data_IF_287254712130
#
_entry.id   IF_287254712130
#
_cell.length_a   1.000
_cell.length_b   1.000
_cell.length_c   1.000
_cell.angle_alpha   90.00
_cell.angle_beta   90.00
_cell.angle_gamma   90.00
#
_symmetry.space_group_name_H-M   'P 1'
#
loop_
_entity.id
_entity.type
_entity.pdbx_description
1 polymer ?
#
# COMPACT_ATOMS: atom_id res chain seq x y z
N UNK A 1 -27.69 -29.40 -14.08
CA UNK A 1 -27.36 -28.24 -13.78
C UNK A 1 -28.16 -26.91 -12.52
N UNK A 2 -28.44 -27.35 -11.48
CA UNK A 2 -29.13 -26.42 -10.50
C UNK A 2 -28.48 -25.28 -10.02
N UNK A 3 -28.71 -23.94 -10.12
CA UNK A 3 -28.09 -22.69 -9.35
C UNK A 3 -28.34 -22.49 -8.44
N UNK A 4 -28.15 -23.14 -7.04
CA UNK A 4 -28.27 -22.51 -5.70
C UNK A 4 -28.09 -21.02 -6.04
N UNK A 5 -29.03 -20.20 -5.78
CA UNK A 5 -28.91 -18.91 -5.40
C UNK A 5 -28.95 -18.57 -3.59
N UNK A 6 -27.90 -18.59 -2.60
CA UNK A 6 -27.92 -18.19 -1.73
C UNK A 6 -28.82 -16.90 -1.56
N UNK A 7 -29.55 -17.20 -1.04
CA UNK A 7 -30.33 -15.30 -0.20
C UNK A 7 -30.28 -15.61 0.85
N UNK A 8 -29.36 -13.95 1.43
CA UNK A 8 -28.91 -13.35 2.47
C UNK A 8 -29.93 -12.63 3.03
N UNK A 9 -30.27 -12.85 4.51
CA UNK A 9 -31.22 -12.21 5.34
C UNK A 9 -31.13 -11.07 5.61
N UNK A 10 -31.51 -10.34 4.37
CA UNK A 10 -31.76 -8.93 4.87
C UNK A 10 -32.34 -7.98 3.53
N UNK A 11 -33.01 -8.59 2.85
CA UNK A 11 -34.13 -7.87 1.98
C UNK A 11 -35.51 -8.63 2.49
N UNK A 12 -35.85 -7.34 3.40
CA UNK A 12 -37.23 -7.38 3.97
C UNK A 12 -38.08 -6.49 3.11
N UNK A 13 -38.73 -6.67 2.17
CA UNK A 13 -39.53 -5.67 1.20
C UNK A 13 -39.78 -4.39 1.66
N UNK A 14 -39.13 -2.81 1.44
CA UNK A 14 -39.75 -1.99 1.86
C UNK A 14 -41.36 -1.98 1.31
N UNK A 15 -42.40 -2.25 1.42
CA UNK A 15 -43.56 -2.25 1.16
C UNK A 15 -43.66 -0.92 0.91
N UNK A 16 -44.71 -0.23 -0.05
CA UNK A 16 -44.37 1.13 -0.76
C UNK A 16 -45.38 1.19 -0.11
N UNK A 17 -45.69 2.32 0.88
CA UNK A 17 -47.10 2.84 1.60
C UNK A 17 -47.63 4.01 0.38
N UNK A 18 -48.70 3.35 0.08
CA UNK A 18 -49.68 4.01 -1.11
C UNK A 18 -51.01 4.68 0.18
N UNK A 19 -50.55 6.16 0.28
CA UNK A 19 -51.58 6.78 0.31
C UNK A 19 -53.39 6.75 -0.15
N UNK A 20 -54.03 5.58 0.37
CA UNK A 20 -55.51 5.34 0.16
C UNK A 20 -56.04 7.44 -0.07
N UNK A 21 -56.81 7.17 -1.16
CA UNK A 21 -57.37 8.95 -1.38
C UNK A 21 -58.93 9.28 -0.39
N UNK A 22 -58.54 10.44 0.08
CA UNK A 22 -58.92 11.42 0.76
C UNK A 22 -60.41 11.47 1.25
N UNK A 23 -60.85 10.91 2.02
CA UNK A 23 -62.65 10.88 2.53
C UNK A 23 -62.98 11.94 2.57
N UNK A 24 -63.51 12.69 1.25
CA UNK A 24 -64.62 13.20 0.96
C UNK A 24 -65.80 13.47 1.49
N UNK A 25 -66.43 13.94 2.65
CA UNK A 25 -67.51 13.88 3.15
C UNK A 25 -67.97 15.52 2.43
N UNK A 26 -68.95 15.25 2.03
CA UNK A 26 -70.07 16.30 1.75
C UNK A 26 -71.28 15.56 3.03
N UNK A 27 -71.10 16.86 3.63
CA UNK A 27 -72.05 17.05 4.74
C UNK A 27 -73.66 17.28 4.16
N UNK A 28 -74.42 16.06 3.98
CA UNK A 28 -75.65 16.55 3.68
C UNK A 28 -76.02 17.24 4.57
N UNK A 29 -76.51 18.50 3.52
CA UNK A 29 -77.24 20.26 4.63
C UNK A 29 -78.71 19.91 4.51
N UNK A 30 -79.24 19.05 5.09
CA UNK A 30 -80.44 18.41 5.12
C UNK A 30 -81.04 19.52 6.40
N UNK A 31 -81.97 19.85 6.15
CA UNK A 31 -83.19 21.02 7.42
C UNK A 31 -82.55 22.39 7.70
N UNK A 32 -82.12 23.10 6.97
CA UNK A 32 -82.03 24.46 7.38
C UNK A 32 -82.07 25.56 6.61
N UNK A 33 -83.19 25.65 5.32
CA UNK A 33 -83.83 26.12 4.55
C UNK A 33 -85.45 25.98 4.89
N UNK A 34 -86.12 26.53 5.69
CA UNK A 34 -87.55 27.17 5.30
C UNK A 34 -87.94 27.75 6.65
N UNK A 35 -87.38 28.67 6.86
CA UNK A 35 -88.60 29.66 7.80
C UNK A 35 -89.27 30.93 6.87
N UNK A 36 -90.16 30.50 6.68
CA UNK A 36 -91.69 31.14 6.50
C UNK A 36 -92.41 31.19 8.15
N UNK A 37 -92.90 32.32 8.37
CA UNK A 37 -93.59 32.64 9.52
C UNK A 37 -94.68 31.98 9.74
N UNK A 38 -94.56 30.77 10.67
CA UNK A 38 -96.07 31.07 11.27
C UNK A 38 -95.60 30.19 12.23
N UNK A 39 -96.07 30.35 14.36
CA UNK A 39 -95.25 29.76 14.98
C UNK A 39 -96.29 28.55 15.17
N UNK A 40 -96.17 27.03 14.53
CA UNK A 40 -96.39 25.88 14.62
C UNK A 40 -95.69 25.11 15.63
N UNK A 41 -95.94 24.28 16.75
CA UNK A 41 -95.42 23.43 17.38
C UNK A 41 -94.00 22.55 16.58
N UNK A 42 -92.67 23.44 16.96
CA UNK A 42 -91.79 22.34 16.40
C UNK A 42 -92.29 20.66 16.44
N UNK A 43 -92.54 19.99 15.30
CA UNK A 43 -93.27 18.93 15.78
C UNK A 43 -92.16 17.68 16.00
N UNK A 44 -92.78 16.23 17.19
CA UNK A 44 -91.79 16.06 17.72
C UNK A 44 -90.87 14.92 16.71
N UNK A 45 -91.24 14.77 15.46
CA UNK A 45 -90.66 14.59 14.26
C UNK A 45 -89.38 14.77 13.74
N UNK A 46 -89.49 16.25 13.90
CA UNK A 46 -88.43 16.92 13.04
C UNK A 46 -87.06 17.26 14.36
N UNK A 47 -87.15 16.97 15.25
CA UNK A 47 -86.28 16.54 16.62
C UNK A 47 -85.88 15.39 16.42
N UNK A 48 -86.67 14.55 16.36
CA UNK A 48 -86.02 13.40 16.12
C UNK A 48 -85.03 12.51 14.95
N UNK A 49 -85.49 13.66 13.85
CA UNK A 49 -84.76 13.28 12.02
C UNK A 49 -83.10 13.96 13.19
N UNK A 50 -83.65 15.19 13.58
CA UNK A 50 -82.00 15.79 13.67
C UNK A 50 -81.39 15.09 14.73
N UNK A 51 -81.92 14.46 15.46
CA UNK A 51 -81.16 13.55 16.82
C UNK A 51 -80.55 12.58 16.06
N UNK A 52 -81.49 11.77 15.07
CA UNK A 52 -80.72 10.33 14.42
C UNK A 52 -79.58 11.06 13.41
N UNK A 53 -79.68 12.41 13.13
CA UNK A 53 -78.45 12.88 12.49
C UNK A 53 -77.38 12.75 13.05
N UNK A 54 -77.29 13.48 13.93
CA UNK A 54 -76.37 13.82 15.00
C UNK A 54 -75.69 11.81 15.30
N UNK A 55 -76.79 11.38 15.74
CA UNK A 55 -76.09 10.30 16.11
C UNK A 55 -75.56 9.36 15.36
N UNK A 56 -75.64 9.75 14.21
CA UNK A 56 -74.90 9.14 12.73
C UNK A 56 -73.97 9.83 12.63
N UNK A 57 -73.50 11.50 12.65
CA UNK A 57 -72.56 11.78 12.31
C UNK A 57 -71.59 11.50 13.59
N UNK A 58 -71.69 11.50 14.80
CA UNK A 58 -70.76 10.69 16.41
C UNK A 58 -70.36 9.59 15.96
N UNK A 59 -71.33 8.16 15.46
CA UNK A 59 -70.62 7.20 15.36
C UNK A 59 -69.77 7.63 13.77
N UNK A 60 -69.73 8.68 12.84
CA UNK A 60 -68.74 8.42 12.10
C UNK A 60 -67.79 8.98 12.46
N UNK A 61 -67.38 10.16 13.56
CA UNK A 61 -66.05 10.50 14.05
C UNK A 61 -65.68 9.72 14.96
N UNK A 62 -66.70 8.77 15.78
CA UNK A 62 -65.89 7.68 16.87
C UNK A 62 -65.37 6.66 15.87
N UNK A 63 -65.88 6.83 14.68
CA UNK A 63 -65.00 5.66 13.81
C UNK A 63 -63.51 5.96 12.98
N UNK A 64 -63.54 7.25 12.63
CA UNK A 64 -62.40 8.18 12.10
C UNK A 64 -61.36 8.54 13.32
N UNK A 65 -61.56 8.16 14.53
CA UNK A 65 -61.19 8.99 15.93
C UNK A 65 -60.23 7.33 15.69
N UNK A 66 -60.78 6.40 15.97
CA UNK A 66 -60.28 4.76 15.95
C UNK A 66 -59.34 4.30 14.50
N UNK A 67 -59.50 5.07 13.36
CA UNK A 67 -58.72 4.90 12.35
C UNK A 67 -57.21 5.82 12.51
N UNK A 68 -57.56 7.64 13.06
CA UNK A 68 -56.08 7.92 12.96
C UNK A 68 -55.78 7.19 14.44
N UNK A 69 -56.35 6.79 15.50
CA UNK A 69 -55.29 6.29 16.11
C UNK A 69 -54.76 5.12 15.91
N UNK A 70 -54.88 4.20 15.48
CA UNK A 70 -54.33 3.15 14.60
C UNK A 70 -53.05 3.73 13.86
N UNK A 71 -53.53 4.82 13.14
CA UNK A 71 -52.00 5.42 12.37
C UNK A 71 -51.22 5.97 12.96
N UNK A 72 -51.38 6.82 14.15
CA UNK A 72 -50.96 7.21 14.97
C UNK A 72 -49.78 6.28 15.67
N UNK A 73 -50.44 4.60 16.31
CA UNK A 73 -49.73 3.88 16.56
C UNK A 73 -48.25 2.94 15.38
N UNK A 74 -49.14 2.76 14.44
CA UNK A 74 -48.29 2.28 13.53
C UNK A 74 -47.57 3.46 12.58
N UNK A 75 -46.93 4.39 12.96
CA UNK A 75 -46.30 6.10 13.05
C UNK A 75 -45.64 5.52 14.01
N UNK A 76 -45.46 5.84 15.34
CA UNK A 76 -44.93 5.31 16.71
C UNK A 76 -44.06 4.14 16.45
N UNK A 77 -44.36 3.16 16.19
CA UNK A 77 -43.50 1.70 15.60
C UNK A 77 -42.64 1.94 14.21
N UNK A 78 -42.75 2.46 13.47
CA UNK A 78 -41.68 3.09 12.57
C UNK A 78 -40.95 3.86 12.79
N UNK A 79 -41.11 5.07 13.64
CA UNK A 79 -40.33 5.94 14.55
C UNK A 79 -39.34 4.88 15.22
N UNK A 80 -39.42 4.44 15.96
CA UNK A 80 -38.88 3.54 16.81
C UNK A 80 -38.21 2.50 16.34
N UNK A 81 -38.56 2.18 15.15
CA UNK A 81 -37.82 0.83 14.32
C UNK A 81 -36.77 1.87 13.45
N UNK A 82 -36.97 3.53 13.29
CA UNK A 82 -35.61 4.03 12.41
C UNK A 82 -34.93 4.41 13.34
N UNK A 83 -35.68 4.67 14.86
CA UNK A 83 -34.62 4.96 15.66
C UNK A 83 -33.39 4.13 16.12
N UNK A 84 -33.46 2.97 15.88
CA UNK A 84 -33.00 1.56 16.18
C UNK A 84 -32.13 1.63 14.92
N UNK A 85 -32.01 1.47 13.83
CA UNK A 85 -31.64 1.14 12.76
C UNK A 85 -30.43 2.52 12.66
N UNK A 86 -30.69 3.68 12.80
CA UNK A 86 -29.70 4.58 13.13
C UNK A 86 -28.82 4.73 14.19
N UNK A 87 -29.27 4.24 15.09
CA UNK A 87 -28.21 3.77 16.14
C UNK A 87 -27.08 2.64 15.93
N UNK A 88 -27.55 1.37 15.23
CA UNK A 88 -26.83 0.52 14.55
C UNK A 88 -26.00 0.73 13.21
N UNK A 89 -26.67 1.79 12.76
CA UNK A 89 -25.90 2.60 11.61
C UNK A 89 -24.60 3.35 12.30
N UNK A 90 -24.79 3.90 13.12
CA UNK A 90 -23.58 5.16 14.03
C UNK A 90 -22.67 4.03 14.62
N UNK A 91 -23.07 2.65 14.93
CA UNK A 91 -22.19 1.89 15.84
C UNK A 91 -21.13 1.05 14.72
N UNK A 92 -22.09 0.95 13.35
CA UNK A 92 -21.13 0.06 12.60
C UNK A 92 -20.29 1.46 11.74
N UNK A 93 -20.67 2.43 11.45
CA UNK A 93 -19.76 3.75 11.47
C UNK A 93 -18.47 4.19 12.31
N UNK A 94 -19.02 4.02 13.28
CA UNK A 94 -17.87 4.10 14.62
C UNK A 94 -16.82 2.75 14.15
N UNK A 95 -17.58 1.41 13.87
CA UNK A 95 -16.53 0.24 14.46
C UNK A 95 -15.31 0.55 13.12
N UNK A 96 -16.20 0.86 11.76
CA UNK A 96 -15.20 1.32 10.63
C UNK A 96 -14.68 1.95 10.09
N UNK A 97 -14.49 3.12 11.26
CA UNK A 97 -13.56 4.55 11.73
C UNK A 97 -12.67 3.68 12.09
N UNK A 98 -12.58 2.72 13.48
CA UNK A 98 -11.38 2.09 14.28
C UNK A 98 -10.70 1.29 13.17
N UNK A 99 -11.47 0.57 12.55
CA UNK A 99 -10.83 0.02 11.82
C UNK A 99 -10.09 0.49 10.67
N UNK A 100 -10.11 1.67 9.84
CA UNK A 100 -9.30 2.54 9.32
C UNK A 100 -8.24 2.84 10.15
N UNK A 101 -8.41 3.40 11.14
CA UNK A 101 -7.30 4.11 11.96
C UNK A 101 -6.68 3.03 12.23
N UNK A 102 -6.60 1.80 12.42
CA UNK A 102 -5.40 0.82 12.93
C UNK A 102 -5.28 0.35 11.09
N UNK A 103 -5.86 0.48 10.06
CA UNK A 103 -4.98 0.08 8.91
C UNK A 103 -4.06 0.54 8.75
N UNK A 104 -4.61 2.18 8.59
CA UNK A 104 -3.03 3.30 8.34
C UNK A 104 -2.16 2.95 8.99
N UNK A 105 -2.29 2.62 10.81
CA UNK A 105 -0.98 2.63 11.62
C UNK A 105 -0.55 1.63 10.84
N UNK A 106 -1.12 0.45 10.85
CA UNK A 106 -0.17 -0.92 10.05
C UNK A 106 0.57 -0.25 8.56
N UNK A 107 0.35 0.34 7.74
CA UNK A 107 0.37 0.75 6.51
C UNK A 107 1.75 1.93 6.99
N UNK A 108 1.91 2.27 7.81
CA UNK A 108 2.79 3.53 8.13
C UNK A 108 4.26 2.30 8.82
N UNK A 109 3.70 1.53 9.82
CA UNK A 109 4.37 0.57 10.61
C UNK A 109 5.49 -0.48 9.04
N UNK A 110 4.51 -0.63 8.00
CA UNK A 110 5.11 -1.89 6.83
C UNK A 110 5.82 -0.46 6.10
N UNK A 111 5.88 0.61 6.08
CA UNK A 111 6.67 1.58 5.54
C UNK A 111 8.47 1.84 6.18
N UNK A 112 7.99 2.04 7.34
CA UNK A 112 9.56 1.68 7.92
C UNK A 112 9.92 0.59 8.09
N UNK A 113 9.45 -0.64 8.22
CA UNK A 113 10.48 -1.51 7.86
C UNK A 113 10.62 -1.72 6.22
N UNK A 114 10.37 -1.37 5.88
CA UNK A 114 10.60 -1.32 3.90
C UNK A 114 11.70 -0.82 4.22
N UNK A 115 12.21 0.71 4.61
CA UNK A 115 12.84 1.48 4.80
C UNK A 115 14.50 1.31 5.19
N UNK A 116 13.93 0.21 6.65
CA UNK A 116 14.65 -0.41 7.24
C UNK A 116 15.81 -1.20 6.18
N UNK A 117 14.99 -2.62 5.82
CA UNK A 117 15.13 -3.34 4.59
C UNK A 117 15.89 -2.76 3.34
N UNK A 118 16.00 -1.79 3.05
CA UNK A 118 16.32 -1.28 1.81
C UNK A 118 17.42 -0.75 2.30
N UNK A 119 18.01 0.30 3.46
CA UNK A 119 19.13 0.37 4.01
C UNK A 119 19.91 -0.57 4.41
N UNK A 120 19.95 -1.94 4.97
CA UNK A 120 19.88 -3.20 4.74
C UNK A 120 20.95 -3.79 3.36
N UNK A 121 19.49 -3.48 2.58
CA UNK A 121 20.67 -4.32 1.28
C UNK A 121 21.44 -3.20 0.90
N UNK A 122 21.20 -1.92 1.09
CA UNK A 122 22.80 -1.45 0.31
C UNK A 122 23.98 -1.65 0.73
N UNK A 123 23.77 -1.76 2.56
CA UNK A 123 24.85 -2.03 3.36
C UNK A 123 25.77 -3.22 3.21
N UNK A 124 24.89 -4.30 2.82
CA UNK A 124 25.23 -5.27 2.20
C UNK A 124 26.43 -5.61 0.64
N UNK A 125 25.01 -4.87 0.25
CA UNK A 125 25.75 -4.55 -1.25
C UNK A 125 27.15 -4.14 -1.33
N UNK A 126 27.64 -3.20 -0.05
CA UNK A 126 29.01 -2.15 -0.37
C UNK A 126 29.88 -3.64 0.18
N UNK A 127 29.45 -4.06 1.56
CA UNK A 127 30.50 -4.64 2.06
C UNK A 127 30.37 -6.27 1.14
N UNK A 128 29.92 -6.97 0.01
CA UNK A 128 30.02 -7.68 -0.90
C UNK A 128 30.78 -7.10 -2.10
N UNK A 129 30.47 -5.55 -2.81
CA UNK A 129 31.46 -4.97 -3.20
C UNK A 129 33.26 -5.55 -2.80
N UNK A 130 33.44 -4.48 -1.43
CA UNK A 130 34.33 -4.94 -0.32
C UNK A 130 35.07 -6.14 -0.62
N UNK A 131 34.69 -7.44 -0.47
CA UNK A 131 34.89 -8.50 -0.47
C UNK A 131 35.56 -9.30 -1.33
N UNK A 132 34.74 -8.99 -2.41
CA UNK A 132 35.15 -8.79 -4.13
C UNK A 132 36.13 -8.43 -4.52
N UNK A 133 36.28 -7.08 -3.77
CA UNK A 133 37.57 -6.69 -4.47
C UNK A 133 38.72 -6.87 -3.75
N UNK A 134 38.78 -6.94 -2.42
CA UNK A 134 39.91 -7.79 -1.49
C UNK A 134 39.94 -9.27 -2.15
N UNK A 135 39.13 -9.97 -2.90
CA UNK A 135 39.40 -11.46 -2.89
C UNK A 135 39.61 -11.02 -4.42
N UNK A 136 39.52 -9.77 -5.14
CA UNK A 136 40.27 -9.57 -6.70
C UNK A 136 42.01 -9.26 -6.49
N UNK A 137 42.09 -8.56 -5.25
CA UNK A 137 43.58 -8.54 -5.07
C UNK A 137 44.06 -9.05 -4.50
N UNK A 138 43.73 -10.24 -3.18
CA UNK A 138 44.28 -11.34 -3.10
C UNK A 138 44.76 -12.11 -4.18
N UNK A 139 44.00 -13.00 -5.05
CA UNK A 139 44.11 -13.57 -6.10
C UNK A 139 45.22 -13.17 -7.04
N UNK A 140 45.47 -11.76 -7.30
CA UNK A 140 46.79 -11.07 -8.19
C UNK A 140 47.38 -11.15 -7.34
N UNK A 141 47.79 -10.76 -6.37
CA UNK A 141 49.11 -10.78 -5.40
C UNK A 141 49.38 -12.40 -4.87
N UNK A 142 48.35 -13.11 -5.33
CA UNK A 142 49.34 -14.86 -5.14
C UNK A 142 49.44 -15.35 -6.49
N UNK A 143 49.19 -14.71 -7.50
CA UNK A 143 49.37 -14.79 -8.86
C UNK A 143 51.18 -14.42 -8.97
N UNK A 144 51.03 -13.40 -8.49
CA UNK A 144 52.61 -12.03 -8.53
C UNK A 144 53.43 -13.26 -7.85
N UNK A 145 53.23 -13.81 -7.05
CA UNK A 145 54.03 -14.10 -5.99
C UNK A 145 54.18 -15.37 -6.29
N UNK A 146 53.18 -16.40 -7.08
CA UNK A 146 54.10 -17.58 -7.94
C UNK A 146 54.81 -17.44 -8.81
N UNK A 147 54.58 -16.09 -9.79
CA UNK A 147 55.45 -15.85 -10.84
C UNK A 147 56.79 -15.64 -10.23
N UNK A 148 57.21 -14.62 -8.88
CA UNK A 148 57.93 -14.30 -8.70
C UNK A 148 59.05 -15.51 -8.00
N UNK A 149 58.48 -16.55 -7.35
CA UNK A 149 59.03 -17.82 -7.11
C UNK A 149 59.35 -18.41 -8.40
N UNK A 150 58.49 -18.66 -9.38
CA UNK A 150 58.90 -19.34 -10.80
C UNK A 150 60.21 -18.85 -11.09
N UNK A 151 60.52 -17.49 -11.90
CA UNK A 151 61.36 -16.40 -12.14
C UNK A 151 62.59 -16.64 -10.83
N UNK A 152 62.80 -16.72 -9.90
CA UNK A 152 63.56 -17.09 -9.12
C UNK A 152 64.27 -18.25 -8.75
N UNK A 153 63.49 -19.45 -9.41
CA UNK A 153 64.22 -21.13 -10.07
C UNK A 153 64.52 -20.58 -11.32
N UNK A 154 64.45 -19.92 -12.37
CA UNK A 154 65.07 -19.98 -13.42
C UNK A 154 66.54 -19.76 -13.91
N UNK A 155 66.97 -20.54 -14.95
CA UNK A 155 68.32 -20.11 -14.98
C UNK A 155 68.72 -18.79 -15.25
N UNK A 156 69.87 -17.85 -15.69
CA UNK A 156 70.12 -16.86 -16.23
C UNK A 156 69.64 -16.65 -17.66
N UNK A 157 69.06 -17.29 -18.55
CA UNK A 157 69.12 -17.18 -20.07
C UNK A 157 67.95 -17.47 -19.88
N UNK A 158 66.84 -18.23 -18.95
CA UNK A 158 65.67 -18.52 -19.57
C UNK A 158 64.90 -17.17 -19.53
N UNK A 159 63.47 -17.42 -20.30
CA UNK A 159 62.87 -16.24 -20.55
C UNK A 159 61.96 -16.27 -19.02
N UNK A 160 61.65 -14.70 -18.74
CA UNK A 160 61.22 -13.92 -17.62
C UNK A 160 59.75 -14.21 -18.06
N UNK A 161 58.96 -14.83 -16.70
CA UNK A 161 57.43 -15.11 -16.68
C UNK A 161 56.66 -13.65 -16.27
N UNK A 162 55.94 -13.51 -16.66
CA UNK A 162 54.87 -12.02 -16.36
C UNK A 162 53.37 -12.07 -16.49
N UNK A 163 52.62 -11.42 -15.64
CA UNK A 163 51.19 -11.69 -15.38
C UNK A 163 50.31 -11.36 -16.65
N UNK A 164 50.62 -10.68 -17.44
CA UNK A 164 49.68 -10.70 -18.63
C UNK A 164 50.31 -10.64 -20.10
N UNK A 165 49.66 -11.86 -21.06
CA UNK A 165 50.22 -11.70 -22.49
C UNK A 165 50.32 -10.83 -23.38
N UNK A 166 49.21 -9.99 -23.24
CA UNK A 166 48.66 -9.01 -23.83
C UNK A 166 49.30 -7.93 -24.85
N UNK A 167 49.79 -7.43 -24.41
CA UNK A 167 50.87 -6.39 -24.89
C UNK A 167 52.60 -5.79 -24.76
N UNK A 168 53.52 -6.82 -24.15
CA UNK A 168 54.80 -6.43 -23.91
C UNK A 168 55.94 -6.91 -24.04
N UNK A 169 56.42 -6.92 -25.51
CA UNK A 169 57.41 -7.04 -26.20
C UNK A 169 58.76 -6.62 -25.92
N UNK A 170 58.58 -5.29 -26.66
CA UNK A 170 59.23 -4.08 -26.24
C UNK A 170 60.12 -3.23 -24.84
N UNK A 171 59.35 -2.99 -24.07
CA UNK A 171 59.77 -2.69 -22.54
C UNK A 171 60.11 -3.50 -21.40
N UNK A 172 59.99 -5.17 -21.85
CA UNK A 172 60.46 -6.06 -20.34
C UNK A 172 61.51 -6.78 -21.15
N UNK A 173 62.71 -7.24 -20.20
CA UNK A 173 63.85 -7.89 -20.12
C UNK A 173 62.74 -9.18 -20.71
N UNK A 174 63.76 -10.02 -21.38
CA UNK A 174 63.43 -11.49 -22.10
C UNK A 174 64.11 -12.53 -21.04
N UNK A 175 64.91 -12.06 -20.29
CA UNK A 175 65.62 -13.17 -19.22
C UNK A 175 66.31 -12.51 -18.31
N UNK A 176 66.81 -12.84 -17.37
CA UNK A 176 67.32 -12.37 -15.87
C UNK A 176 68.89 -11.32 -16.30
N UNK A 177 69.06 -12.28 -17.47
CA UNK A 177 70.44 -11.46 -17.36
C UNK A 177 70.61 -9.91 -17.99
N UNK A 178 69.55 -9.43 -18.84
CA UNK A 178 68.89 -8.48 -20.05
C UNK A 178 68.45 -7.56 -18.48
N UNK A 179 67.56 -8.23 -17.36
CA UNK A 179 67.01 -7.45 -16.73
C UNK A 179 67.93 -7.11 -15.48
N UNK A 180 69.18 -7.65 -15.37
CA UNK A 180 70.39 -7.46 -14.41
C UNK A 180 71.27 -5.98 -15.25
N UNK A 181 70.94 -5.82 -16.61
CA UNK A 181 71.88 -5.03 -17.15
C UNK A 181 70.33 -3.70 -17.45
N UNK A 182 69.62 -3.71 -17.36
CA UNK A 182 69.10 -2.59 -17.78
C UNK A 182 69.73 -1.46 -16.56
N UNK A 183 69.14 -0.36 -17.24
CA UNK A 183 69.32 1.37 -16.43
C UNK A 183 68.23 1.75 -15.56
N UNK A 184 68.70 2.48 -14.75
CA UNK A 184 67.43 3.01 -14.20
C UNK A 184 66.32 3.62 -14.76
N UNK A 185 66.36 4.28 -16.21
CA UNK A 185 65.21 4.60 -16.46
C UNK A 185 64.36 3.70 -17.27
N UNK A 186 65.18 2.34 -18.05
CA UNK A 186 64.77 1.35 -18.61
C UNK A 186 63.66 0.25 -17.54
N UNK A 187 64.31 0.89 -15.86
CA UNK A 187 63.82 0.11 -14.75
C UNK A 187 62.51 0.48 -14.71
N UNK A 188 62.33 2.21 -14.24
CA UNK A 188 61.36 3.19 -14.23
C UNK A 188 60.18 2.57 -15.06
N UNK A 189 60.40 2.87 -15.89
CA UNK A 189 59.85 2.48 -17.56
C UNK A 189 58.76 1.05 -17.40
N UNK A 190 59.65 0.25 -17.20
CA UNK A 190 59.10 -1.28 -17.26
C UNK A 190 58.27 -1.58 -15.51
N UNK A 191 58.41 -0.98 -14.71
CA UNK A 191 57.87 -0.70 -13.72
C UNK A 191 56.55 0.65 -13.61
N UNK A 192 56.04 1.04 -14.44
CA UNK A 192 55.50 1.70 -15.01
C UNK A 192 54.61 1.06 -15.88
N UNK A 193 55.03 0.12 -16.69
CA UNK A 193 54.34 -0.74 -17.63
C UNK A 193 53.90 -2.00 -16.79
N UNK A 194 54.46 -2.17 -16.15
CA UNK A 194 54.26 -3.25 -15.30
C UNK A 194 52.77 -3.21 -13.97
N UNK A 195 52.49 -1.48 -13.97
CA UNK A 195 51.26 -1.45 -13.39
C UNK A 195 51.89 -1.29 -11.50
N UNK A 196 52.96 -1.02 -11.37
CA UNK A 196 53.14 -0.75 -10.33
C UNK A 196 53.26 0.53 -9.52
N UNK A 197 51.94 0.78 -8.74
CA UNK A 197 51.74 1.85 -7.85
C UNK A 197 53.05 2.37 -7.16
N UNK A 198 53.25 3.76 -7.20
CA UNK A 198 54.86 4.18 -6.90
C UNK A 198 56.10 3.92 -7.12
N UNK A 199 56.41 4.58 -8.77
CA UNK A 199 57.55 3.74 -9.03
C UNK A 199 58.99 5.31 -8.05
N UNK A 200 59.73 4.03 -8.25
CA UNK A 200 60.69 5.27 -7.13
C UNK A 200 61.77 5.87 -8.04
N UNK A 201 62.53 6.86 -7.57
CA UNK A 201 63.16 7.85 -8.52
C UNK A 201 64.08 8.06 -8.64
N UNK A 202 64.97 7.30 -7.35
CA UNK A 202 66.43 7.21 -6.99
C UNK A 202 66.55 6.02 -7.74
N UNK A 203 67.76 6.46 -8.41
CA UNK A 203 68.30 5.32 -9.45
C UNK A 203 68.58 3.58 -8.63
N UNK A 204 69.12 4.03 -7.38
CA UNK A 204 69.36 2.54 -7.59
C UNK A 204 68.40 1.77 -6.92
N UNK A 205 67.30 2.56 -6.41
CA UNK A 205 66.18 1.84 -5.26
C UNK A 205 65.17 1.59 -6.30
N UNK A 206 65.11 2.28 -7.82
CA UNK A 206 63.86 1.87 -8.99
C UNK A 206 64.94 0.52 -9.36
N UNK A 207 65.84 0.44 -9.59
CA UNK A 207 66.56 -1.16 -10.08
C UNK A 207 66.32 -1.77 -8.90
N UNK A 208 66.10 -1.81 -7.82
CA UNK A 208 65.89 -2.64 -6.64
C UNK A 208 64.86 -3.46 -6.63
N UNK A 209 63.57 -1.93 -6.64
CA UNK A 209 62.16 -2.41 -6.63
C UNK A 209 62.05 -3.27 -7.88
N UNK A 210 62.50 -2.76 -9.27
CA UNK A 210 62.31 -3.60 -10.56
C UNK A 210 63.08 -5.23 -10.16
N UNK A 211 64.10 -5.45 -9.80
CA UNK A 211 64.50 -6.41 -9.92
C UNK A 211 63.36 -7.48 -8.33
N UNK A 212 63.11 -6.81 -7.28
CA UNK A 212 62.24 -6.94 -6.45
C UNK A 212 61.03 -7.54 -6.91
N UNK A 213 60.58 -6.96 -7.43
CA UNK A 213 59.04 -6.95 -8.71
C UNK A 213 59.12 -8.30 -9.19
N UNK A 214 60.32 -8.52 -9.75
CA UNK A 214 60.47 -9.83 -10.67
C UNK A 214 60.94 -10.86 -9.72
N UNK A 215 61.16 -11.14 -9.01
CA UNK A 215 62.05 -12.12 -8.17
C UNK A 215 63.37 -12.42 -8.51
N UNK A 216 64.25 -11.89 -8.96
CA UNK A 216 65.28 -12.27 -9.06
C UNK A 216 66.62 -11.93 -8.27
N UNK A 217 66.18 -11.11 -7.09
CA UNK A 217 66.79 -11.60 -5.60
C UNK A 217 66.15 -12.55 -5.06
#
# INVERSE_FOLDING_TARGET
MSRNVVLHPGQQAVAAYHPEPGVMISINQAALTDTDTDNGPTTTEDIASTLHALTTTVSRLSALVTTVNHKVDALTYAVDAMQRTLSETRDTTEEVQRTLDGVAEEQEDMKMALEEVEDTTGAVQEVVGEVRDAAGESTHEAALQQIRATNKLLPPWAPLVYPELGKRKYFLPASKQDALKMTATEAQEALYWLGVQHVERDPVLAIAQFHAYLGIV
#
